data_IF_178238291048
#
_entry.id   IF_178238291048
#
_cell.length_a   1.000
_cell.length_b   1.000
_cell.length_c   1.000
_cell.angle_alpha   90.00
_cell.angle_beta   90.00
_cell.angle_gamma   90.00
#
_symmetry.space_group_name_H-M   'P 1'
#
loop_
_entity.id
_entity.type
_entity.pdbx_description
1 polymer ?
#
# COMPACT_ATOMS: atom_id res chain seq x y z
N UNK A 1 -23.97 -45.22 -3.47
CA UNK A 1 -23.38 -45.23 -4.68
C UNK A 1 -21.74 -44.58 -3.81
N UNK A 2 -20.45 -44.98 -3.84
CA UNK A 2 -19.45 -45.03 -2.71
C UNK A 2 -18.74 -43.34 -3.62
N UNK A 3 -18.85 -41.99 -2.99
CA UNK A 3 -18.41 -40.93 -3.34
C UNK A 3 -17.03 -41.19 -3.73
N UNK A 4 -16.21 -41.39 -4.80
CA UNK A 4 -14.56 -41.00 -5.00
C UNK A 4 -14.07 -40.13 -4.27
N UNK A 5 -12.97 -40.05 -3.63
CA UNK A 5 -12.75 -38.82 -2.88
C UNK A 5 -11.94 -38.18 -3.77
N UNK A 6 -11.73 -37.01 -4.14
CA UNK A 6 -10.96 -36.60 -4.90
C UNK A 6 -9.56 -36.00 -4.37
N UNK A 7 -9.75 -35.42 -2.99
CA UNK A 7 -8.75 -34.89 -2.60
C UNK A 7 -8.88 -35.18 -0.87
N UNK A 8 -8.10 -35.24 -0.63
CA UNK A 8 -7.96 -35.17 1.08
C UNK A 8 -6.73 -34.41 1.62
N UNK A 9 -6.93 -33.23 2.34
CA UNK A 9 -5.93 -32.78 3.39
C UNK A 9 -5.12 -33.32 4.17
N UNK A 10 -3.71 -33.09 3.84
CA UNK A 10 -2.97 -33.90 5.25
C UNK A 10 -2.93 -33.62 6.30
N UNK A 11 -3.42 -32.44 6.32
CA UNK A 11 -3.12 -31.62 7.80
C UNK A 11 -4.43 -31.70 8.73
N UNK A 12 -5.79 -31.34 7.66
CA UNK A 12 -6.67 -31.73 8.54
C UNK A 12 -8.37 -32.58 8.01
N UNK A 13 -7.36 -33.81 7.56
CA UNK A 13 -8.46 -34.62 6.93
C UNK A 13 -9.96 -34.20 6.02
N UNK A 14 -9.70 -33.24 5.94
CA UNK A 14 -10.82 -32.32 4.83
C UNK A 14 -10.51 -33.03 3.81
N UNK A 15 -11.74 -33.61 2.79
CA UNK A 15 -12.43 -34.31 1.66
C UNK A 15 -12.61 -33.53 0.79
N UNK A 16 -12.02 -33.57 -0.27
CA UNK A 16 -13.37 -33.15 -1.48
C UNK A 16 -13.98 -34.20 -2.85
N UNK A 17 -15.02 -34.17 -2.82
CA UNK A 17 -15.72 -35.60 -3.59
C UNK A 17 -16.45 -34.99 -4.77
N UNK A 18 -16.75 -33.32 -5.17
CA UNK A 18 -16.99 -33.11 -6.11
C UNK A 18 -16.02 -31.85 -6.72
N UNK A 19 -16.19 -31.28 -7.95
CA UNK A 19 -15.10 -30.06 -8.28
C UNK A 19 -15.40 -28.68 -7.44
N UNK A 20 -16.91 -28.61 -6.80
CA UNK A 20 -17.08 -27.12 -5.97
C UNK A 20 -16.59 -27.38 -5.09
N UNK A 21 -16.05 -28.63 -4.16
CA UNK A 21 -15.13 -28.63 -3.43
C UNK A 21 -13.75 -28.34 -3.32
N UNK A 22 -13.41 -29.03 -4.46
CA UNK A 22 -11.92 -28.72 -4.92
C UNK A 22 -11.45 -27.13 -4.47
N UNK A 23 -12.07 -26.55 -4.80
CA UNK A 23 -12.34 -25.17 -4.56
C UNK A 23 -11.73 -24.68 -3.29
N UNK A 24 -11.63 -25.73 -1.94
CA UNK A 24 -11.32 -25.67 -0.56
C UNK A 24 -9.74 -25.91 -0.84
N UNK A 25 -9.54 -26.47 -1.91
CA UNK A 25 -7.43 -26.61 -1.89
C UNK A 25 -6.39 -25.48 -2.94
N UNK A 26 -5.33 -25.64 -2.13
CA UNK A 26 -4.31 -24.75 -2.74
C UNK A 26 -4.42 -25.22 -3.94
N UNK A 27 -4.59 -23.97 -4.84
CA UNK A 27 -4.41 -24.23 -6.77
C UNK A 27 -2.44 -24.61 -6.59
N UNK A 28 -2.46 -25.49 -7.57
CA UNK A 28 -0.97 -25.59 -7.94
C UNK A 28 -1.02 -26.35 -9.36
N UNK A 29 -0.53 -26.26 -10.31
CA UNK A 29 -0.16 -26.52 -11.21
C UNK A 29 0.43 -27.79 -11.39
N UNK A 30 0.49 -28.96 -12.25
CA UNK A 30 0.68 -29.92 -12.31
C UNK A 30 0.86 -31.25 -11.27
N UNK A 31 -0.04 -30.64 -9.98
CA UNK A 31 -0.73 -31.51 -9.32
C UNK A 31 -2.08 -32.35 -10.08
N UNK A 32 -2.33 -33.78 -9.27
CA UNK A 32 -3.52 -33.86 -9.69
C UNK A 32 -5.16 -32.93 -9.27
N UNK A 33 -5.80 -33.23 -10.29
CA UNK A 33 -7.07 -31.83 -10.52
C UNK A 33 -6.09 -30.24 -9.95
N UNK A 34 -5.29 -29.91 -10.31
CA UNK A 34 -4.28 -28.87 -10.28
C UNK A 34 -4.73 -28.51 -8.92
N UNK A 35 -4.24 -28.92 -7.78
CA UNK A 35 -4.99 -28.85 -6.07
C UNK A 35 -3.98 -29.72 -5.43
N UNK A 36 -3.35 -28.86 -4.56
CA UNK A 36 -2.19 -29.37 -3.60
C UNK A 36 -3.18 -30.47 -2.02
N UNK A 37 -2.36 -30.96 -1.43
CA UNK A 37 -2.96 -31.94 -0.42
C UNK A 37 -2.81 -31.27 0.43
N UNK A 38 -3.39 -30.10 0.52
CA UNK A 38 -3.73 -29.08 1.41
C UNK A 38 -4.41 -28.25 1.43
N UNK A 39 -5.79 -28.02 2.37
CA UNK A 39 -6.70 -26.99 2.12
C UNK A 39 -6.22 -25.61 2.37
N UNK A 40 -6.74 -24.25 1.82
CA UNK A 40 -6.54 -23.03 2.26
C UNK A 40 -6.26 -22.45 3.37
N UNK A 41 -7.20 -22.91 4.53
CA UNK A 41 -7.69 -22.88 6.27
C UNK A 41 -5.80 -23.49 6.50
N UNK A 42 -5.61 -24.64 6.14
CA UNK A 42 -4.28 -25.68 6.61
C UNK A 42 -3.01 -24.70 5.83
N UNK A 43 -3.29 -24.29 4.62
CA UNK A 43 -2.01 -23.18 4.13
C UNK A 43 -2.12 -22.45 4.97
N UNK A 44 -2.88 -21.43 5.53
CA UNK A 44 -2.85 -19.90 5.75
C UNK A 44 -2.33 -20.36 7.71
N UNK A 45 -2.38 -21.36 8.16
CA UNK A 45 -2.01 -21.67 9.80
C UNK A 45 -0.50 -21.87 8.68
N UNK A 46 0.12 -22.69 7.95
CA UNK A 46 1.02 -23.17 7.90
C UNK A 46 2.03 -21.87 7.58
N UNK A 47 1.84 -21.11 6.37
CA UNK A 47 2.27 -19.50 5.95
C UNK A 47 2.46 -18.58 7.23
N UNK A 48 1.57 -18.62 8.75
CA UNK A 48 1.61 -17.91 9.46
C UNK A 48 2.64 -18.46 9.73
N UNK A 49 2.42 -19.50 10.73
CA UNK A 49 3.74 -20.12 11.54
C UNK A 49 5.05 -20.13 10.90
N UNK A 50 5.35 -20.51 9.43
CA UNK A 50 6.71 -19.98 8.74
C UNK A 50 6.80 -18.47 9.15
N UNK A 51 6.06 -17.34 8.97
CA UNK A 51 6.10 -15.86 9.40
C UNK A 51 6.56 -15.47 10.62
N UNK A 52 5.79 -16.09 11.63
CA UNK A 52 6.30 -16.24 13.00
C UNK A 52 8.12 -16.79 13.00
N UNK A 53 8.68 -17.75 12.82
CA UNK A 53 9.71 -18.32 12.57
C UNK A 53 11.04 -17.61 11.85
N UNK A 54 10.45 -16.91 10.89
CA UNK A 54 11.21 -16.43 9.61
C UNK A 54 10.75 -14.66 9.73
N UNK A 55 10.73 -13.72 10.64
CA UNK A 55 10.54 -12.73 10.28
C UNK A 55 11.04 -11.96 9.27
N UNK A 56 12.26 -11.60 9.38
CA UNK A 56 12.77 -10.66 8.34
C UNK A 56 12.43 -11.10 6.95
N UNK A 57 12.90 -12.51 6.74
CA UNK A 57 12.62 -13.18 5.26
C UNK A 57 11.10 -12.95 4.88
N UNK A 58 10.17 -13.22 6.06
CA UNK A 58 8.83 -12.86 5.23
C UNK A 58 8.93 -11.36 5.09
N UNK A 59 9.25 -10.36 5.33
CA UNK A 59 9.37 -8.77 5.81
C UNK A 59 10.02 -8.77 4.06
N UNK A 60 10.45 -9.38 4.05
CA UNK A 60 11.55 -8.81 2.61
C UNK A 60 11.08 -9.48 1.54
N UNK A 61 10.34 -10.71 1.78
CA UNK A 61 9.07 -11.76 0.41
C UNK A 61 8.36 -10.55 0.22
N UNK A 62 7.68 -9.91 1.25
CA UNK A 62 6.40 -8.99 0.97
C UNK A 62 6.88 -7.62 0.43
N UNK A 63 8.13 -7.00 0.77
CA UNK A 63 8.26 -6.13 0.18
C UNK A 63 9.00 -6.24 -1.70
N UNK A 64 9.35 -7.35 -1.64
CA UNK A 64 9.62 -8.13 -2.92
C UNK A 64 8.62 -8.16 -4.08
N UNK A 65 7.64 -8.47 -3.41
CA UNK A 65 6.18 -9.00 -4.12
C UNK A 65 5.56 -7.77 -4.30
N UNK A 66 5.41 -6.79 -3.04
CA UNK A 66 4.77 -5.31 -3.54
C UNK A 66 5.47 -4.48 -4.37
N UNK A 67 7.12 -4.65 -4.66
CA UNK A 67 7.90 -3.65 -5.42
C UNK A 67 7.58 -4.58 -7.30
N UNK A 68 7.75 -5.51 -6.89
CA UNK A 68 7.34 -6.25 -8.16
C UNK A 68 5.86 -6.31 -8.80
N UNK A 69 5.19 -6.38 -7.90
CA UNK A 69 3.44 -6.75 -8.22
C UNK A 69 2.68 -4.54 -8.71
N UNK A 70 3.17 -4.28 -7.77
CA UNK A 70 2.32 -2.72 -7.39
C UNK A 70 3.23 -1.79 -8.21
N UNK A 71 4.69 -1.86 -7.66
CA UNK A 71 5.36 -0.45 -8.78
C UNK A 71 6.46 -1.00 -10.07
N UNK A 72 6.61 -2.04 -10.31
CA UNK A 72 6.61 -2.83 -11.23
C UNK A 72 8.27 -2.63 -11.20
N UNK A 73 8.99 -2.90 -10.30
CA UNK A 73 10.26 -2.17 -10.01
C UNK A 73 10.88 -3.84 -9.29
N UNK A 74 12.23 -3.71 -9.42
CA UNK A 74 13.14 -4.97 -8.20
C UNK A 74 13.03 -4.01 -6.65
N UNK A 75 13.61 -5.23 -5.73
CA UNK A 75 12.97 -5.15 -4.47
C UNK A 75 14.74 -4.18 -4.54
N UNK A 76 15.86 -4.09 -4.50
CA UNK A 76 17.09 -3.71 -4.64
C UNK A 76 16.45 -1.90 -5.16
N UNK A 77 15.94 -1.23 -6.10
CA UNK A 77 15.75 -0.12 -6.53
C UNK A 77 14.82 0.35 -5.86
N UNK A 78 13.41 -0.61 -4.72
CA UNK A 78 12.11 0.18 -4.16
C UNK A 78 13.38 0.17 -3.05
N UNK A 79 14.77 -0.31 -2.26
CA UNK A 79 15.57 -0.06 -1.24
C UNK A 79 16.09 0.89 -1.53
N UNK A 80 16.63 1.32 -2.55
CA UNK A 80 17.67 2.99 -2.95
C UNK A 80 16.66 3.97 -2.96
N UNK A 81 15.24 3.80 -3.54
CA UNK A 81 13.84 4.65 -3.67
C UNK A 81 13.53 5.15 -2.06
N UNK A 82 13.82 3.98 -1.27
CA UNK A 82 12.81 4.40 0.23
C UNK A 82 14.33 5.23 1.35
N UNK A 83 15.32 4.59 0.64
CA UNK A 83 16.64 5.53 1.52
C UNK A 83 16.90 6.98 0.76
N UNK A 84 16.11 7.47 0.11
CA UNK A 84 16.33 8.85 -0.20
C UNK A 84 16.09 10.04 0.45
N UNK A 85 14.78 9.70 1.78
CA UNK A 85 14.63 10.28 2.77
C UNK A 85 14.84 9.31 3.96
N UNK A 86 15.09 9.54 5.35
CA UNK A 86 14.65 9.25 6.37
C UNK A 86 13.69 9.50 7.32
N UNK A 87 13.06 10.56 6.62
CA UNK A 87 11.58 10.99 7.62
C UNK A 87 10.58 11.53 6.14
N UNK A 88 9.60 12.15 6.64
CA UNK A 88 8.29 12.59 5.67
C UNK A 88 8.86 13.74 5.19
N UNK A 89 8.96 13.71 3.71
CA UNK A 89 9.18 14.86 2.95
C UNK A 89 7.69 15.91 3.38
N UNK A 90 6.99 15.64 3.48
CA UNK A 90 5.57 17.01 3.99
C UNK A 90 5.89 17.13 5.44
N UNK A 91 6.05 16.09 6.72
CA UNK A 91 5.68 16.79 8.14
C UNK A 91 7.27 16.52 9.04
N UNK A 92 8.04 15.85 8.21
CA UNK A 92 9.34 15.56 8.79
C UNK A 92 8.99 14.05 9.93
N UNK A 93 8.12 13.97 9.79
CA UNK A 93 7.92 12.48 10.73
C UNK A 93 9.22 11.34 10.62
N UNK A 94 9.64 10.97 11.39
CA UNK A 94 10.62 9.44 11.36
C UNK A 94 9.47 8.43 10.88
N UNK A 95 7.97 8.11 11.62
CA UNK A 95 7.62 6.87 11.70
C UNK A 95 6.80 6.67 10.49
N UNK A 96 6.84 5.24 10.30
CA UNK A 96 5.68 4.27 9.27
C UNK A 96 5.36 5.28 7.86
N UNK A 97 7.15 5.06 7.61
CA UNK A 97 7.49 5.59 6.51
C UNK A 97 7.13 5.04 4.90
N UNK A 98 6.67 5.22 4.20
CA UNK A 98 5.90 4.16 2.98
C UNK A 98 6.09 5.50 1.65
N UNK A 99 6.73 4.63 0.97
CA UNK A 99 7.31 4.86 -0.84
C UNK A 99 5.41 5.09 -1.48
N UNK A 100 5.48 6.60 -2.12
CA UNK A 100 4.70 7.45 -2.21
C UNK A 100 4.75 7.60 -3.88
N UNK A 101 4.33 7.83 -4.65
CA UNK A 101 4.15 7.32 -6.25
C UNK A 101 2.70 7.96 -6.89
N UNK A 102 2.98 8.59 -7.87
CA UNK A 102 1.81 9.05 -9.04
C UNK A 102 1.23 7.32 -9.32
N UNK A 103 -0.30 7.91 -8.67
CA UNK A 103 -1.18 6.41 -9.25
C UNK A 103 -1.22 6.44 -11.25
N UNK A 104 -0.90 7.32 -12.07
CA UNK A 104 -1.57 7.57 -13.59
C UNK A 104 0.16 6.77 -13.84
N UNK A 105 1.34 7.22 -13.16
CA UNK A 105 2.17 7.23 -14.14
C UNK A 105 3.37 5.94 -13.27
N UNK A 106 2.84 5.66 -12.17
CA UNK A 106 3.59 4.61 -11.20
C UNK A 106 4.98 5.38 -11.14
N UNK A 107 5.06 6.79 -11.26
CA UNK A 107 6.14 7.10 -10.88
C UNK A 107 6.88 7.78 -9.36
N UNK A 108 7.84 7.32 -9.05
CA UNK A 108 8.23 7.39 -7.52
C UNK A 108 7.99 8.81 -7.42
N UNK A 109 6.86 9.84 -6.43
CA UNK A 109 7.58 10.75 -6.00
C UNK A 109 8.29 10.97 -4.40
N UNK A 110 7.93 10.51 -3.53
CA UNK A 110 9.19 10.48 -2.38
C UNK A 110 8.73 9.18 -1.26
N UNK A 111 9.46 9.97 -0.20
CA UNK A 111 8.92 9.10 0.97
C UNK A 111 7.61 9.55 1.70
N UNK A 112 7.01 9.50 2.44
CA UNK A 112 6.05 10.13 3.31
C UNK A 112 5.39 8.92 4.30
N UNK A 113 5.22 9.81 5.51
CA UNK A 113 4.68 8.93 6.88
C UNK A 113 3.42 8.52 6.12
N UNK A 114 2.93 7.08 6.36
CA UNK A 114 1.44 6.62 6.28
C UNK A 114 0.14 7.53 6.43
N UNK A 115 0.26 8.39 7.07
CA UNK A 115 -0.63 9.53 7.49
C UNK A 115 -0.93 10.72 6.38
N UNK A 116 0.68 10.89 5.81
CA UNK A 116 0.82 12.36 4.84
C UNK A 116 0.37 11.56 3.09
N UNK A 117 0.96 10.12 3.72
CA UNK A 117 0.54 9.61 2.05
C UNK A 117 -0.83 9.08 2.05
N UNK A 118 -2.02 9.04 2.79
CA UNK A 118 -2.94 9.00 3.20
C UNK A 118 -4.14 10.18 2.64
N UNK A 119 -3.51 10.74 3.02
CA UNK A 119 -4.11 12.18 3.37
C UNK A 119 -4.33 13.09 2.09
N UNK A 120 -2.80 13.30 0.97
CA UNK A 120 -2.66 13.05 -0.62
C UNK A 120 -4.17 12.64 -1.17
N UNK A 121 -4.11 11.23 -0.70
CA UNK A 121 -5.05 10.31 -1.78
C UNK A 121 -6.32 10.43 -1.74
N UNK A 122 -7.03 11.23 -0.01
CA UNK A 122 -8.13 10.79 0.49
C UNK A 122 -8.46 12.58 -0.56
N UNK A 123 -7.51 13.03 -0.37
CA UNK A 123 -7.43 14.73 -1.60
C UNK A 123 -7.48 14.69 -2.57
N UNK A 124 -7.54 13.48 -3.30
CA UNK A 124 -7.65 13.19 -4.75
C UNK A 124 -6.15 12.84 -5.54
N UNK A 125 -5.47 12.96 -5.11
CA UNK A 125 -3.67 12.91 -5.04
C UNK A 125 -3.20 14.08 -6.56
N UNK A 126 -3.85 14.82 -7.03
CA UNK A 126 -3.86 15.70 -7.79
C UNK A 126 -3.16 17.05 -7.23
N UNK A 127 -2.84 17.80 -7.60
CA UNK A 127 -2.17 19.45 -7.48
C UNK A 127 -3.39 19.91 -7.47
N UNK A 128 -4.27 19.98 -8.33
CA UNK A 128 -5.39 20.42 -8.29
C UNK A 128 -6.13 20.35 -7.48
N UNK A 129 -6.76 19.19 -6.95
CA UNK A 129 -7.26 18.88 -5.79
C UNK A 129 -6.62 19.44 -4.10
N UNK A 130 -5.20 19.36 -4.42
CA UNK A 130 -4.71 19.94 -3.23
C UNK A 130 -5.11 21.85 -2.81
N UNK A 131 -4.59 22.19 -4.22
CA UNK A 131 -4.88 23.56 -4.94
C UNK A 131 -6.17 24.17 -4.07
N UNK A 132 -7.21 23.72 -4.25
CA UNK A 132 -8.93 23.45 -3.92
C UNK A 132 -8.70 23.64 -2.30
N UNK A 133 -8.00 22.81 -1.69
CA UNK A 133 -7.62 22.95 -0.14
C UNK A 133 -7.64 23.63 0.35
N UNK A 134 -6.56 24.51 -0.14
CA UNK A 134 -5.60 25.56 0.32
C UNK A 134 -6.31 26.48 0.03
N UNK A 135 -7.23 27.13 -1.29
CA UNK A 135 -7.69 27.93 -1.45
C UNK A 135 -9.10 27.78 -0.46
N UNK A 136 -9.89 26.65 0.04
CA UNK A 136 -10.96 26.51 0.55
C UNK A 136 -10.27 26.83 2.20
N UNK A 137 -9.53 26.65 2.76
CA UNK A 137 -8.84 27.08 4.21
C UNK A 137 -8.33 28.17 4.20
N UNK A 138 -7.90 29.31 2.91
CA UNK A 138 -7.35 30.84 2.81
C UNK A 138 -8.33 31.62 2.68
N UNK A 139 -9.76 30.89 2.89
CA UNK A 139 -10.85 31.67 2.76
C UNK A 139 -11.28 32.10 4.04
N UNK A 140 -11.15 31.23 5.08
CA UNK A 140 -11.24 31.46 6.89
C UNK A 140 -10.26 32.46 7.59
N UNK A 141 -8.92 32.31 6.67
CA UNK A 141 -7.75 33.71 6.69
C UNK A 141 -8.26 34.62 6.64
N UNK A 142 -8.60 34.84 5.72
CA UNK A 142 -9.17 36.30 4.58
C UNK A 142 -10.52 36.48 5.48
N UNK A 143 -11.30 36.27 5.97
CA UNK A 143 -12.41 36.18 6.60
C UNK A 143 -12.49 36.34 8.13
N UNK A 144 -11.49 35.88 8.91
CA UNK A 144 -10.58 36.00 10.06
C UNK A 144 -10.07 37.36 10.22
N UNK A 145 -9.62 37.58 9.07
CA UNK A 145 -8.78 39.15 9.47
C UNK A 145 -9.44 40.36 9.48
N UNK A 146 -10.62 39.59 8.83
CA UNK A 146 -11.47 41.37 8.34
C UNK A 146 -12.26 41.54 9.72
N UNK A 147 -12.00 40.48 11.03
CA UNK A 147 -12.77 41.16 12.25
C UNK A 147 -11.47 42.03 13.38
N UNK A 148 -10.37 42.18 12.74
CA UNK A 148 -9.23 42.37 13.25
C UNK A 148 -8.41 43.62 12.21
N UNK A 149 -8.62 44.47 12.54
CA UNK A 149 -8.29 46.26 11.75
C UNK A 149 -8.24 46.75 10.73
N UNK A 150 -9.13 47.61 10.64
CA UNK A 150 -9.29 48.97 9.68
C UNK A 150 -7.93 49.67 9.39
N UNK A 151 -6.67 48.94 8.73
CA UNK A 151 -5.79 49.77 8.22
C UNK A 151 -5.00 48.80 7.79
N UNK A 152 -4.28 48.43 6.35
CA UNK A 152 -3.09 48.72 5.49
C UNK A 152 -2.28 47.42 5.15
N UNK A 153 -2.40 47.00 4.24
CA UNK A 153 -1.38 46.13 3.37
C UNK A 153 -1.99 44.72 3.15
N UNK A 154 -1.79 44.57 1.81
CA UNK A 154 -2.12 42.92 1.26
C UNK A 154 -0.81 41.97 1.73
N UNK A 155 -1.03 41.19 1.96
CA UNK A 155 0.21 39.78 2.35
C UNK A 155 0.44 39.75 0.93
N UNK A 156 2.02 39.76 0.43
CA UNK A 156 2.98 39.59 -0.99
C UNK A 156 2.67 37.96 -0.57
N UNK A 157 2.12 37.29 -1.22
CA UNK A 157 2.83 36.16 -1.29
C UNK A 157 3.55 35.72 -2.34
N UNK A 158 5.43 35.42 -2.13
CA UNK A 158 6.03 35.02 -2.81
C UNK A 158 6.19 33.33 -3.50
N UNK A 159 5.59 33.37 -4.35
CA UNK A 159 5.73 32.14 -5.17
C UNK A 159 6.79 31.51 -5.18
N UNK A 160 7.22 30.71 -4.66
CA UNK A 160 8.72 30.16 -5.26
C UNK A 160 8.47 29.60 -6.03
N UNK A 161 9.38 30.39 -7.51
CA UNK A 161 9.61 29.71 -8.64
C UNK A 161 10.15 28.75 -8.83
N UNK A 162 9.22 27.51 -9.26
CA UNK A 162 9.35 26.28 -10.01
C UNK A 162 10.60 26.72 -11.30
N UNK A 163 12.06 27.05 -11.40
CA UNK A 163 13.31 26.89 -12.14
C UNK A 163 13.01 25.72 -13.38
N UNK A 164 12.65 25.92 -14.46
CA UNK A 164 12.72 24.56 -15.49
C UNK A 164 14.00 23.87 -15.63
#
# INVERSE_FOLDING_TARGET
MATDTLRTCKACNLTANTDDELELFVKEEGCKYNRRLLCYSCNRKRVAKWGEKNPEKNIIGKLTSRAKRTYKITYEEYIKRMATSDCCEICGSKEKLSYDHDHDTMEFRGVLCNKCNRSIGQLGDTLESIQKVVAYLSKELILGSTKVNKGGDKPKFNVIGVQK
#
